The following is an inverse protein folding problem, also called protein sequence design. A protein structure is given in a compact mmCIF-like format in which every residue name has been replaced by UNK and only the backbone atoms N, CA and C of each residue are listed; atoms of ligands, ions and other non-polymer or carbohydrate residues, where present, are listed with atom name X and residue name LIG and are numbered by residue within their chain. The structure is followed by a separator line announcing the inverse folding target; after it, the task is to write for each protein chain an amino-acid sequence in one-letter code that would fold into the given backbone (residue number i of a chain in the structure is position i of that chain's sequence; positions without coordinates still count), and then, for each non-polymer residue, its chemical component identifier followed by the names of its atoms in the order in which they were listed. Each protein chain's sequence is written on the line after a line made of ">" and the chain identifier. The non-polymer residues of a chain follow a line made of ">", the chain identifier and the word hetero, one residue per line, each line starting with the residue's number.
data_IF_037207959417
#
_entry.id   IF_037207959417
#
_cell.length_a   1.000
_cell.length_b   1.000
_cell.length_c   1.000
_cell.angle_alpha   90.00
_cell.angle_beta   90.00
_cell.angle_gamma   90.00
#
_symmetry.space_group_name_H-M   'P 1'
#
loop_
_entity.id
_entity.type
_entity.pdbx_description
1 polymer ?
#
# COMPACT_ATOMS: atom_id res chain seq x y z
N UNK A 1 14.96 -13.99 -4.31
CA UNK A 1 14.96 -14.62 -2.64
C UNK A 1 13.49 -13.16 -2.08
N UNK A 2 12.49 -13.21 -3.23
CA UNK A 2 11.34 -13.03 -2.06
C UNK A 2 10.25 -12.91 -2.49
N UNK A 3 10.41 -14.65 -1.95
CA UNK A 3 8.81 -15.45 -1.46
C UNK A 3 8.67 -15.35 -0.52
N UNK A 4 8.88 -14.49 0.23
CA UNK A 4 9.39 -14.73 1.71
C UNK A 4 8.19 -14.48 2.86
N UNK A 5 7.44 -13.74 2.17
CA UNK A 5 6.28 -13.97 2.86
C UNK A 5 4.99 -14.35 2.45
N UNK A 6 4.51 -15.28 3.21
CA UNK A 6 3.76 -16.02 2.94
C UNK A 6 2.11 -14.95 3.12
N UNK A 7 0.58 -14.92 2.51
CA UNK A 7 -0.31 -13.74 2.45
C UNK A 7 -0.41 -13.12 3.62
N UNK A 8 -0.54 -13.67 4.74
CA UNK A 8 -0.66 -12.51 6.20
C UNK A 8 0.13 -11.72 6.13
N UNK A 9 1.45 -12.35 6.31
CA UNK A 9 3.05 -11.50 6.99
C UNK A 9 3.09 -10.55 5.46
N UNK A 10 2.87 -11.28 4.25
CA UNK A 10 2.90 -9.71 3.04
C UNK A 10 1.65 -8.29 3.26
N UNK A 11 0.46 -8.95 3.71
CA UNK A 11 0.04 -8.05 4.12
C UNK A 11 -0.11 -7.07 5.46
N UNK A 12 0.30 -7.51 6.17
CA UNK A 12 0.29 -6.97 7.70
C UNK A 12 1.90 -6.08 7.14
N UNK A 13 2.57 -6.58 6.59
CA UNK A 13 4.11 -5.94 6.16
C UNK A 13 3.21 -4.31 4.93
N UNK A 14 2.62 -4.87 4.09
CA UNK A 14 1.98 -3.39 2.86
C UNK A 14 1.16 -2.53 4.40
N UNK A 15 0.62 -2.85 5.00
CA UNK A 15 -0.33 -2.14 5.93
C UNK A 15 0.43 -0.99 7.20
N UNK A 16 1.85 -1.66 7.19
CA UNK A 16 2.77 -0.54 8.19
C UNK A 16 3.47 -0.46 7.20
N UNK A 17 3.77 -0.27 5.84
CA UNK A 17 4.81 0.77 5.16
C UNK A 17 3.83 1.94 4.30
N UNK A 18 2.19 1.00 4.52
CA UNK A 18 1.19 2.34 4.69
C UNK A 18 0.59 3.10 5.51
N UNK A 19 0.64 3.24 6.82
CA UNK A 19 0.48 3.91 8.08
C UNK A 19 1.95 4.38 8.46
N UNK A 20 3.43 4.08 8.06
CA UNK A 20 4.49 4.97 7.90
C UNK A 20 4.45 6.04 7.06
N UNK A 21 3.85 5.94 5.79
CA UNK A 21 3.79 6.73 4.52
C UNK A 21 2.44 7.97 5.01
N UNK A 22 1.12 7.68 5.80
CA UNK A 22 0.38 8.69 6.21
C UNK A 22 0.90 9.50 7.70
N UNK A 23 1.36 8.98 8.49
CA UNK A 23 2.14 9.36 9.41
C UNK A 23 3.49 10.45 9.17
N UNK A 24 4.09 10.17 7.84
CA UNK A 24 5.12 11.02 7.01
C UNK A 24 3.95 12.79 6.72
N UNK A 25 3.00 11.81 5.81
CA UNK A 25 2.41 12.98 5.37
C UNK A 25 1.92 14.02 6.78
N UNK A 26 1.22 13.69 7.89
CA UNK A 26 0.45 14.36 8.93
C UNK A 26 1.69 15.20 9.47
N UNK A 27 2.80 14.25 9.57
CA UNK A 27 3.99 15.36 10.20
C UNK A 27 4.48 16.26 9.30
N UNK A 28 4.13 16.39 7.86
CA UNK A 28 4.81 17.39 6.80
C UNK A 28 3.97 18.60 6.52
N UNK A 29 2.48 18.02 6.37
CA UNK A 29 1.36 19.06 6.17
C UNK A 29 0.53 19.34 7.32
N UNK A 30 0.33 18.70 8.36
CA UNK A 30 -0.31 19.16 9.60
C UNK A 30 0.11 19.35 10.86
N UNK A 31 1.39 19.00 10.71
CA UNK A 31 2.84 19.31 12.06
C UNK A 31 2.33 18.20 12.97
N UNK A 32 1.55 17.43 13.01
CA UNK A 32 1.20 16.32 13.97
C UNK A 32 2.07 14.89 13.78
N UNK A 33 2.84 14.93 15.07
CA UNK A 33 3.27 13.71 15.05
C UNK A 33 2.67 12.70 15.94
N UNK A 34 2.83 10.87 14.80
CA UNK A 34 2.28 9.91 15.29
C UNK A 34 3.34 8.91 15.92
N UNK A 35 3.04 8.31 17.07
CA UNK A 35 4.42 7.43 17.50
C UNK A 35 4.74 5.97 16.69
N UNK A 36 5.47 5.65 16.77
CA UNK A 36 5.81 4.11 16.43
C UNK A 36 4.60 2.97 16.38
N UNK A 37 4.36 3.14 17.84
CA UNK A 37 2.89 2.34 18.48
C UNK A 37 1.61 2.75 17.88
N UNK A 38 1.55 3.74 17.79
CA UNK A 38 0.09 4.09 17.15
C UNK A 38 0.25 4.09 15.65
N UNK A 39 1.78 3.78 14.61
CA UNK A 39 1.37 3.69 13.44
C UNK A 39 1.32 2.23 13.48
N UNK A 40 1.89 1.47 14.20
CA UNK A 40 1.48 -0.02 13.87
C UNK A 40 0.51 -0.47 14.82
N UNK A 41 -0.83 0.45 15.31
CA UNK A 41 -1.74 0.04 16.08
C UNK A 41 -2.36 0.16 14.57
N UNK A 42 -2.61 1.65 13.83
CA UNK A 42 -3.53 1.58 12.36
C UNK A 42 -3.24 0.39 11.96
N UNK A 43 -1.87 -0.15 11.69
CA UNK A 43 -1.43 -0.96 10.38
C UNK A 43 -2.28 -2.10 10.61
N UNK A 44 -2.26 -2.77 12.03
CA UNK A 44 -2.66 -3.70 12.55
C UNK A 44 -4.15 -3.90 12.77
N UNK A 45 -4.88 -2.88 12.87
CA UNK A 45 -6.25 -2.63 12.37
C UNK A 45 -6.80 -2.76 11.23
N UNK A 46 -6.05 -1.99 10.19
CA UNK A 46 -6.51 -1.59 8.92
C UNK A 46 -6.15 -3.49 8.15
N UNK A 47 -5.00 -4.28 8.40
CA UNK A 47 -4.85 -5.44 8.31
C UNK A 47 -5.90 -6.24 8.61
N UNK A 48 -6.47 -6.03 9.83
CA UNK A 48 -7.02 -7.00 10.26
C UNK A 48 -8.87 -6.94 9.44
N UNK A 49 -9.05 -5.59 9.22
CA UNK A 49 -10.55 -5.22 8.52
C UNK A 49 -10.53 -5.92 7.39
N UNK A 50 -9.40 -5.48 7.07
CA UNK A 50 -9.02 -6.02 5.36
C UNK A 50 -9.38 -7.91 5.20
N UNK A 51 -8.43 -8.12 6.10
CA UNK A 51 -8.38 -9.81 5.95
C UNK A 51 -10.23 -10.67 6.69
N UNK A 52 -10.90 -9.70 7.15
CA UNK A 52 -12.02 -9.65 7.79
C UNK A 52 -13.04 -9.81 6.81
N UNK A 53 -13.18 -8.76 5.65
CA UNK A 53 -13.45 -8.71 4.11
C UNK A 53 -13.47 -9.81 3.12
N UNK A 54 -12.29 -10.36 3.04
CA UNK A 54 -12.21 -11.29 2.28
C UNK A 54 -12.84 -12.55 1.92
N UNK A 55 -13.54 -12.65 2.53
CA UNK A 55 -14.57 -14.20 2.27
C UNK A 55 -15.34 -14.40 1.15
N UNK A 56 -15.43 -13.06 0.34
CA UNK A 56 -16.16 -13.49 -1.24
C UNK A 56 -15.82 -12.15 -1.88
N UNK A 57 -14.91 -12.07 -2.58
CA UNK A 57 -15.24 -11.30 -4.35
C UNK A 57 -13.91 -12.09 -5.02
N UNK A 58 -14.61 -12.24 -6.72
CA UNK A 58 -13.99 -12.60 -7.87
C UNK A 58 -13.33 -10.82 -8.50
N UNK A 59 -11.88 -11.36 -8.74
CA UNK A 59 -10.90 -10.62 -10.16
C UNK A 59 -11.78 -10.18 -10.55
N UNK A 60 -12.32 -8.82 -10.97
CA UNK A 60 -12.87 -8.20 -11.96
C UNK A 60 -11.85 -6.58 -12.05
N UNK A 61 -11.33 -6.46 -13.02
CA UNK A 61 -10.39 -5.46 -13.50
C UNK A 61 -11.79 -4.57 -13.84
N UNK A 62 -11.68 -2.91 -13.31
CA UNK A 62 -12.01 -2.10 -14.44
C UNK A 62 -10.85 -1.10 -13.97
N UNK A 63 -10.48 -0.81 -15.32
CA UNK A 63 -9.31 0.61 -15.24
C UNK A 63 -10.29 1.77 -15.42
N UNK A 64 -9.70 2.79 -14.35
CA UNK A 64 -10.26 4.41 -15.06
C UNK A 64 -9.53 5.25 -15.05
N UNK A 65 -10.08 6.22 -15.61
CA UNK A 65 -8.90 7.22 -16.72
C UNK A 65 -7.88 8.00 -16.11
N UNK A 66 -6.91 8.13 -16.48
CA UNK A 66 -5.46 8.41 -15.41
C UNK A 66 -5.20 9.91 -15.79
N UNK A 67 -5.05 10.35 -14.26
CA UNK A 67 -4.93 11.77 -14.14
C UNK A 67 -3.35 11.76 -14.57
N UNK A 68 -3.60 12.92 -15.23
CA UNK A 68 -2.37 13.45 -16.63
C UNK A 68 -1.08 14.35 -15.51
N UNK A 69 -0.76 14.41 -14.50
CA UNK A 69 0.35 14.82 -13.60
C UNK A 69 1.45 13.32 -14.16
N UNK A 70 1.82 13.31 -15.33
CA UNK A 70 2.99 12.51 -15.70
C UNK A 70 4.45 13.22 -15.48
N UNK A 71 4.66 13.06 -14.02
CA UNK A 71 6.24 13.16 -13.70
C UNK A 71 6.74 11.74 -13.81
N UNK A 72 7.54 11.92 -14.86
CA UNK A 72 7.77 10.26 -15.47
C UNK A 72 8.60 9.52 -14.50
N UNK A 73 7.69 8.23 -14.16
CA UNK A 73 8.51 7.22 -13.09
C UNK A 73 9.71 7.00 -12.93
N UNK A 74 10.39 7.48 -12.12
CA UNK A 74 12.08 7.11 -11.89
C UNK A 74 12.34 5.98 -10.90
N UNK A 75 13.43 4.91 -11.14
CA UNK A 75 13.47 4.06 -10.34
C UNK A 75 14.48 5.17 -8.49
N UNK A 76 14.67 4.12 -7.55
CA UNK A 76 14.64 4.89 -6.67
C UNK A 76 16.21 4.56 -6.43
N UNK A 77 16.85 5.40 -5.49
CA UNK A 77 18.46 4.81 -5.48
C UNK A 77 18.56 3.58 -4.86
N UNK A 78 20.17 3.57 -5.35
CA UNK A 78 20.64 1.84 -5.27
C UNK A 78 20.19 1.16 -3.69
N UNK A 79 19.98 0.09 -3.90
CA UNK A 79 19.39 -0.41 -2.19
C UNK A 79 18.22 0.35 -1.54
N UNK A 80 17.21 0.99 -2.38
CA UNK A 80 15.79 0.90 -1.57
C UNK A 80 14.76 0.60 -2.86
N UNK A 81 13.62 0.84 -1.79
CA UNK A 81 12.49 0.08 -2.46
C UNK A 81 11.75 1.53 -2.78
N UNK A 82 10.89 1.15 -4.10
CA UNK A 82 9.63 2.15 -4.11
C UNK A 82 8.90 1.55 -4.09
N UNK A 83 7.52 2.43 -3.30
CA UNK A 83 6.20 1.63 -2.89
C UNK A 83 5.15 2.23 -4.11
N UNK A 84 4.24 1.88 -4.46
CA UNK A 84 3.29 2.90 -5.14
C UNK A 84 1.99 2.06 -4.79
N UNK A 85 0.57 2.19 -4.06
CA UNK A 85 -0.29 2.55 -3.74
C UNK A 85 -1.31 2.87 -4.48
N UNK A 86 -2.21 2.38 -5.17
CA UNK A 86 -3.40 3.08 -5.65
C UNK A 86 -4.84 2.82 -4.89
N UNK A 87 -5.41 3.65 -4.71
CA UNK A 87 -6.89 2.89 -3.99
C UNK A 87 -8.25 3.25 -4.43
N UNK A 88 -9.36 2.50 -5.14
CA UNK A 88 -10.50 2.78 -5.43
C UNK A 88 -11.86 2.71 -4.21
N UNK A 89 -12.70 3.07 -4.75
CA UNK A 89 -13.74 3.59 -3.93
C UNK A 89 -15.35 2.92 -4.85
N UNK A 90 -15.77 1.59 -5.13
CA UNK A 90 -16.77 1.52 -5.69
C UNK A 90 -17.61 2.02 -5.28
N UNK A 91 -18.26 1.67 -4.19
CA UNK A 91 -19.38 2.46 -3.55
C UNK A 91 -19.30 2.16 -1.61
N UNK A 92 -20.01 2.96 -1.32
CA UNK A 92 -19.64 3.13 0.44
C UNK A 92 -19.13 1.97 0.75
N UNK A 93 -19.81 0.26 0.96
CA UNK A 93 -19.21 -0.50 1.43
C UNK A 93 -17.94 -1.36 0.36
N UNK A 94 -17.93 -0.76 -0.47
CA UNK A 94 -16.51 -1.85 -1.59
C UNK A 94 -15.81 -0.87 -2.42
N UNK A 95 -14.62 -1.23 -2.11
CA UNK A 95 -12.84 -0.39 -2.30
C UNK A 95 -12.46 -1.59 -2.89
N UNK A 96 -10.97 -1.55 -2.79
CA UNK A 96 -9.64 -1.79 -3.62
C UNK A 96 -8.54 -1.49 -3.25
N UNK A 97 -7.50 -1.32 -2.79
CA UNK A 97 -6.17 -1.09 -2.47
C UNK A 97 -5.11 -1.67 -3.33
N UNK A 98 -4.45 -1.72 -4.27
CA UNK A 98 -3.30 -2.15 -5.20
C UNK A 98 -2.52 -1.16 -4.68
N UNK A 99 -0.74 -2.22 -4.44
CA UNK A 99 0.16 -2.06 -4.09
C UNK A 99 1.42 -3.10 -5.04
N UNK A 100 2.36 -1.89 -5.25
CA UNK A 100 3.28 -2.93 -6.71
C UNK A 100 4.39 -2.42 -5.81
N UNK A 101 5.58 -2.77 -5.47
CA UNK A 101 6.82 -2.36 -4.92
C UNK A 101 7.84 -2.47 -5.74
N UNK A 102 8.67 -1.52 -6.13
CA UNK A 102 9.79 -1.96 -7.46
C UNK A 102 11.11 -1.70 -6.73
N UNK A 103 12.39 -2.71 -7.07
CA UNK A 103 13.75 -2.29 -6.62
C UNK A 103 14.13 -1.17 -7.31
N UNK A 104 15.73 -1.04 -6.98
CA UNK A 104 16.30 0.13 -7.52
C UNK A 104 16.24 0.35 -9.31
N UNK A 105 16.40 -0.88 -9.65
CA UNK A 105 16.58 -1.22 -11.29
C UNK A 105 15.01 -0.95 -11.66
N UNK A 106 14.53 -0.61 -11.30
CA UNK A 106 12.49 -0.92 -11.58
C UNK A 106 11.74 -1.93 -11.42
N UNK A 107 12.90 -2.92 -11.15
CA UNK A 107 12.13 -4.20 -11.65
C UNK A 107 10.65 -4.57 -9.99
N UNK A 108 9.88 -5.16 -10.55
CA UNK A 108 8.76 -5.22 -10.13
C UNK A 108 9.35 -6.62 -9.11
N UNK A 109 9.10 -6.46 -7.50
CA UNK A 109 9.18 -7.41 -6.68
C UNK A 109 8.23 -8.00 -6.07
N UNK A 110 7.11 -7.04 -5.72
CA UNK A 110 5.64 -7.37 -5.30
C UNK A 110 5.02 -6.75 -5.64
N UNK A 111 3.53 -7.17 -6.25
CA UNK A 111 2.29 -6.64 -6.31
C UNK A 111 1.14 -7.56 -5.62
N UNK A 112 0.47 -6.95 -4.60
CA UNK A 112 -0.69 -7.38 -4.11
C UNK A 112 -2.07 -5.79 -4.00
N UNK A 113 -3.23 -6.93 -4.03
CA UNK A 113 -4.39 -6.53 -3.96
C UNK A 113 -5.39 -6.54 -2.89
N UNK A 114 -5.47 -5.84 -1.83
CA UNK A 114 -6.79 -5.77 -1.22
C UNK A 114 -7.98 -5.38 -1.59
#
# INVERSE_FOLDING_TARGET
>A
MLNLFGGERGGLFLCCLHAIWIGRNKLIFDQEHSSPEALLEKAHQAFTEATKADLHVPLSQRTHPRSQSASKWRAPEQGRYKVNVDAAIINERRGGVSVVIRNWEGVVVLAATL
#
